data_IF_568966906422
#
_entry.id   IF_568966906422
#
_cell.length_a   1.000
_cell.length_b   1.000
_cell.length_c   1.000
_cell.angle_alpha   90.00
_cell.angle_beta   90.00
_cell.angle_gamma   90.00
#
_symmetry.space_group_name_H-M   'P 1'
#
loop_
_entity.id
_entity.type
_entity.pdbx_description
1 polymer ?
#
# COMPACT_ATOMS: atom_id res chain seq x y z
N UNK A 1 6.43 -73.75 -30.48
CA UNK A 1 6.26 -72.43 -28.82
C UNK A 1 7.20 -72.22 -27.83
N UNK A 2 7.98 -73.36 -28.07
CA UNK A 2 9.59 -72.84 -26.74
C UNK A 2 10.98 -72.47 -27.28
N UNK A 3 10.76 -72.00 -28.55
CA UNK A 3 11.67 -71.54 -29.00
C UNK A 3 11.92 -69.87 -28.87
N UNK A 4 10.43 -69.24 -29.28
CA UNK A 4 9.95 -67.63 -29.16
C UNK A 4 10.37 -67.31 -27.49
N UNK A 5 10.08 -68.01 -26.11
CA UNK A 5 10.49 -67.76 -25.24
C UNK A 5 11.72 -67.66 -24.67
N UNK A 6 13.14 -68.75 -25.59
CA UNK A 6 13.99 -68.31 -25.38
C UNK A 6 14.54 -67.08 -25.62
N UNK A 7 14.19 -66.72 -26.58
CA UNK A 7 14.94 -64.78 -27.40
C UNK A 7 14.30 -64.32 -26.82
N UNK A 8 13.34 -64.00 -25.65
CA UNK A 8 12.69 -62.82 -24.59
C UNK A 8 13.18 -62.70 -23.54
N UNK A 9 13.38 -63.85 -22.40
CA UNK A 9 14.20 -64.34 -21.52
C UNK A 9 15.09 -63.42 -21.09
N UNK A 10 16.39 -63.04 -22.14
CA UNK A 10 17.09 -61.86 -21.31
C UNK A 10 16.47 -60.46 -21.29
N UNK A 11 15.42 -60.00 -22.00
CA UNK A 11 14.96 -58.75 -22.02
C UNK A 11 13.49 -58.80 -20.77
N UNK A 12 12.94 -59.75 -20.54
CA UNK A 12 12.34 -59.83 -19.44
C UNK A 12 13.32 -60.11 -18.31
N UNK A 13 14.05 -60.79 -17.84
CA UNK A 13 15.35 -60.69 -17.33
C UNK A 13 15.51 -58.78 -16.68
N UNK A 14 16.26 -57.87 -17.90
CA UNK A 14 16.25 -56.65 -17.55
C UNK A 14 15.13 -56.09 -17.25
N UNK A 15 13.84 -56.11 -17.56
CA UNK A 15 12.86 -55.60 -17.46
C UNK A 15 12.72 -55.89 -15.63
N UNK A 16 12.60 -57.32 -15.18
CA UNK A 16 12.37 -57.08 -13.66
C UNK A 16 13.25 -56.88 -12.80
N UNK A 17 14.52 -56.38 -13.34
CA UNK A 17 15.62 -55.98 -13.00
C UNK A 17 15.38 -54.54 -12.71
N UNK A 18 14.91 -53.59 -13.50
CA UNK A 18 14.58 -52.28 -13.79
C UNK A 18 13.74 -52.28 -12.54
N UNK A 19 12.52 -52.68 -12.73
CA UNK A 19 11.43 -52.83 -11.83
C UNK A 19 11.79 -52.92 -10.06
N UNK A 20 12.67 -53.60 -10.26
CA UNK A 20 13.45 -53.83 -8.75
C UNK A 20 13.54 -52.89 -8.27
N UNK A 21 14.87 -52.40 -9.20
CA UNK A 21 15.11 -51.20 -8.75
C UNK A 21 14.43 -49.73 -8.43
N UNK A 22 13.52 -49.74 -8.97
CA UNK A 22 12.29 -48.50 -9.00
C UNK A 22 12.04 -48.56 -7.90
N UNK A 23 11.65 -49.85 -6.86
CA UNK A 23 11.18 -49.96 -6.10
C UNK A 23 11.94 -49.52 -4.88
N UNK A 24 13.22 -50.24 -4.92
CA UNK A 24 14.61 -49.81 -4.00
C UNK A 24 14.44 -48.08 -4.09
N UNK A 25 14.56 -47.43 -5.19
CA UNK A 25 14.74 -45.87 -4.97
C UNK A 25 13.47 -44.99 -4.68
N UNK A 26 12.10 -45.71 -4.53
CA UNK A 26 11.43 -45.24 -3.84
C UNK A 26 11.31 -45.10 -2.12
N UNK A 27 12.03 -46.33 -1.68
CA UNK A 27 12.12 -46.39 -0.46
C UNK A 27 13.39 -46.24 0.37
N UNK A 28 14.60 -45.42 -0.66
CA UNK A 28 15.46 -44.55 0.16
C UNK A 28 15.62 -43.21 -0.09
N UNK A 29 14.88 -42.57 0.83
CA UNK A 29 14.86 -41.14 0.81
C UNK A 29 16.49 -40.64 0.58
N UNK A 30 17.29 -40.24 -0.67
CA UNK A 30 18.65 -39.66 -0.42
C UNK A 30 18.97 -38.98 0.80
N UNK A 31 19.59 -39.24 1.75
CA UNK A 31 20.02 -39.00 2.64
C UNK A 31 21.02 -37.83 2.64
N UNK A 32 20.70 -36.99 3.47
CA UNK A 32 21.42 -36.16 4.00
C UNK A 32 22.46 -36.38 3.90
N UNK A 33 23.84 -36.15 3.27
CA UNK A 33 25.01 -35.94 3.48
C UNK A 33 25.21 -35.51 5.32
N UNK A 34 25.92 -36.19 5.98
CA UNK A 34 25.97 -35.61 7.43
C UNK A 34 27.45 -34.76 6.67
N UNK A 35 27.50 -33.50 7.04
CA UNK A 35 28.69 -32.68 7.85
C UNK A 35 28.73 -32.15 8.46
N UNK A 36 29.73 -32.21 9.31
CA UNK A 36 29.68 -31.94 11.51
C UNK A 36 29.58 -30.41 11.79
N UNK A 37 29.18 -30.77 12.69
CA UNK A 37 28.84 -29.45 14.01
C UNK A 37 29.57 -28.46 13.33
N UNK A 38 28.78 -27.29 13.48
CA UNK A 38 28.50 -26.16 14.23
C UNK A 38 27.33 -24.91 14.59
N UNK A 39 26.95 -24.44 15.19
CA UNK A 39 25.83 -23.93 15.48
C UNK A 39 24.35 -24.35 15.11
N UNK A 40 24.12 -24.95 16.51
CA UNK A 40 22.76 -25.71 16.09
C UNK A 40 22.62 -25.00 17.87
N UNK A 41 22.27 -22.96 18.01
CA UNK A 41 22.03 -22.69 19.15
C UNK A 41 21.71 -21.26 18.90
N UNK A 42 20.49 -21.13 18.36
CA UNK A 42 19.40 -19.35 17.80
C UNK A 42 18.37 -20.23 18.28
N UNK A 43 17.38 -19.62 19.00
CA UNK A 43 16.39 -19.04 19.39
C UNK A 43 15.88 -19.01 18.67
N UNK A 44 14.49 -19.76 18.58
CA UNK A 44 13.53 -19.86 17.08
C UNK A 44 12.79 -17.83 17.06
N UNK A 45 13.11 -17.32 18.19
CA UNK A 45 12.65 -15.90 18.02
C UNK A 45 13.47 -14.95 17.31
N UNK A 46 14.98 -14.82 17.28
CA UNK A 46 15.40 -14.11 16.38
C UNK A 46 15.91 -14.87 15.12
N UNK A 47 15.92 -16.40 14.88
CA UNK A 47 15.56 -16.21 13.56
C UNK A 47 14.27 -15.71 12.34
N UNK A 48 13.28 -15.93 13.38
CA UNK A 48 11.55 -15.17 12.59
C UNK A 48 11.86 -13.58 12.74
N UNK A 49 12.76 -12.67 13.66
CA UNK A 49 13.49 -11.34 13.56
C UNK A 49 13.68 -11.06 12.19
N UNK A 50 14.97 -11.66 12.02
CA UNK A 50 15.84 -12.05 10.96
C UNK A 50 15.23 -12.24 9.44
N UNK A 51 14.21 -13.21 9.59
CA UNK A 51 13.28 -13.46 8.51
C UNK A 51 12.54 -12.21 8.52
N UNK A 52 11.72 -11.52 9.03
CA UNK A 52 11.00 -10.52 9.00
C UNK A 52 11.66 -9.54 8.18
N UNK A 53 12.63 -8.93 8.72
CA UNK A 53 13.72 -7.97 8.43
C UNK A 53 14.27 -8.29 6.92
N UNK A 54 14.81 -9.33 6.37
CA UNK A 54 14.81 -9.88 5.20
C UNK A 54 13.75 -9.55 4.35
N UNK A 55 12.19 -10.56 4.97
CA UNK A 55 11.05 -10.21 3.94
C UNK A 55 11.03 -8.72 3.47
N UNK A 56 10.66 -7.66 4.91
CA UNK A 56 10.93 -6.32 4.54
C UNK A 56 12.12 -5.86 3.23
N UNK A 57 13.18 -6.33 3.56
CA UNK A 57 14.01 -5.48 2.65
C UNK A 57 14.31 -6.79 1.35
N UNK A 58 13.17 -7.71 1.31
CA UNK A 58 13.52 -8.45 -0.37
C UNK A 58 12.21 -8.44 -0.79
N UNK A 59 10.91 -8.52 0.36
CA UNK A 59 9.62 -8.38 0.02
C UNK A 59 9.30 -9.85 -0.34
N UNK A 60 9.93 -10.95 0.33
CA UNK A 60 9.82 -12.27 -0.28
C UNK A 60 8.95 -13.29 1.04
N UNK A 61 8.30 -13.56 1.43
CA UNK A 61 7.35 -14.22 2.37
C UNK A 61 8.26 -14.58 3.30
N UNK A 62 8.18 -14.52 4.71
CA UNK A 62 8.44 -15.31 5.80
C UNK A 62 9.11 -16.88 5.56
N UNK A 63 7.62 -17.11 5.18
CA UNK A 63 7.74 -18.79 4.95
C UNK A 63 8.79 -19.18 4.51
N UNK A 64 8.82 -18.51 2.57
CA UNK A 64 9.94 -18.60 2.14
C UNK A 64 11.14 -18.13 2.35
N UNK A 65 11.78 -17.75 3.28
CA UNK A 65 12.73 -17.42 3.71
C UNK A 65 13.46 -18.78 4.57
N UNK A 66 12.24 -18.40 5.86
CA UNK A 66 12.79 -19.84 6.72
C UNK A 66 12.91 -20.92 5.43
N UNK A 67 12.23 -21.48 4.57
CA UNK A 67 12.01 -22.61 3.44
C UNK A 67 13.84 -22.66 3.27
N UNK A 68 14.23 -21.58 2.80
CA UNK A 68 15.49 -21.58 1.97
C UNK A 68 16.53 -21.93 3.29
N UNK A 69 16.31 -21.19 4.62
CA UNK A 69 17.16 -21.35 5.70
C UNK A 69 17.11 -22.74 6.11
N UNK A 70 16.14 -23.01 5.93
CA UNK A 70 16.36 -24.80 6.49
C UNK A 70 17.20 -25.43 5.97
N UNK A 71 17.34 -25.22 4.17
CA UNK A 71 18.67 -25.69 3.43
C UNK A 71 19.82 -26.18 3.76
N UNK A 72 20.13 -25.29 5.33
CA UNK A 72 21.78 -25.08 5.69
C UNK A 72 22.35 -23.78 5.40
N UNK A 73 21.85 -22.99 4.47
CA UNK A 73 22.02 -21.77 4.17
C UNK A 73 22.43 -21.10 4.81
N UNK A 74 23.36 -19.87 5.03
CA UNK A 74 23.82 -18.56 6.04
C UNK A 74 22.60 -17.35 5.41
N UNK A 75 22.59 -16.82 6.25
CA UNK A 75 21.48 -15.53 6.45
C UNK A 75 22.42 -14.71 4.77
N UNK A 76 23.19 -14.24 4.65
CA UNK A 76 24.00 -13.45 3.97
C UNK A 76 23.79 -14.33 2.36
N UNK A 77 23.23 -15.81 2.30
CA UNK A 77 23.43 -16.95 0.79
C UNK A 77 21.85 -16.93 0.78
N UNK A 78 21.26 -16.95 2.01
CA UNK A 78 19.74 -16.42 1.51
C UNK A 78 19.00 -15.14 0.80
N UNK A 79 19.86 -14.00 1.50
CA UNK A 79 19.62 -12.86 1.32
C UNK A 79 20.60 -12.67 -0.63
N UNK A 80 21.15 -13.20 -1.08
CA UNK A 80 21.81 -12.95 -2.12
C UNK A 80 21.04 -13.97 -3.21
N UNK A 81 20.50 -15.23 -2.89
CA UNK A 81 19.58 -15.89 -3.52
C UNK A 81 18.58 -15.35 -3.63
N UNK A 82 17.83 -14.74 -2.62
CA UNK A 82 17.02 -13.58 -2.77
C UNK A 82 16.90 -12.32 -3.54
N UNK A 83 18.00 -11.54 -3.63
CA UNK A 83 18.36 -10.60 -4.90
C UNK A 83 18.52 -11.27 -6.19
N UNK A 84 19.03 -11.71 -6.47
CA UNK A 84 19.13 -12.57 -7.84
C UNK A 84 17.71 -13.43 -7.87
N UNK A 85 16.89 -13.71 -7.44
CA UNK A 85 15.63 -13.99 -7.73
C UNK A 85 14.59 -12.82 -8.36
N UNK A 86 15.32 -11.55 -7.56
CA UNK A 86 14.42 -10.36 -7.93
C UNK A 86 14.90 -10.07 -9.27
N UNK A 87 16.76 -10.20 -9.55
CA UNK A 87 16.93 -9.85 -10.65
C UNK A 87 16.69 -10.87 -12.06
N UNK A 88 16.14 -11.87 -11.97
CA UNK A 88 15.88 -13.06 -12.79
C UNK A 88 14.46 -13.16 -12.74
N UNK A 89 13.68 -12.22 -13.22
CA UNK A 89 11.78 -11.71 -13.37
C UNK A 89 11.44 -12.74 -13.29
N UNK A 90 10.54 -12.94 -11.64
CA UNK A 90 9.58 -13.49 -11.81
C UNK A 90 8.23 -12.48 -12.20
N UNK A 91 7.88 -11.79 -13.16
CA UNK A 91 7.02 -11.05 -13.71
C UNK A 91 5.30 -11.28 -12.69
N UNK A 92 5.10 -12.52 -12.96
CA UNK A 92 4.02 -13.26 -12.72
C UNK A 92 3.85 -13.01 -11.10
N UNK A 93 5.21 -13.05 -10.27
CA UNK A 93 5.24 -12.62 -8.73
C UNK A 93 4.69 -11.30 -8.53
N UNK A 94 5.62 -10.42 -9.05
CA UNK A 94 4.96 -8.93 -8.69
C UNK A 94 3.82 -8.52 -9.35
N UNK A 95 3.67 -9.20 -10.59
CA UNK A 95 1.89 -9.29 -10.79
C UNK A 95 1.07 -9.29 -9.76
N UNK A 96 1.20 -10.90 -9.66
CA UNK A 96 0.76 -11.49 -8.21
C UNK A 96 0.50 -10.62 -6.72
N UNK A 97 1.48 -9.76 -6.02
CA UNK A 97 1.77 -8.72 -5.26
C UNK A 97 1.14 -7.85 -6.01
N UNK A 98 1.08 -7.06 -6.98
CA UNK A 98 0.24 -5.78 -7.43
C UNK A 98 -1.30 -6.04 -7.45
N UNK A 99 -1.48 -7.48 -7.93
CA UNK A 99 -2.82 -7.87 -7.70
C UNK A 99 -3.48 -7.88 -6.27
N UNK A 100 -2.94 -8.70 -5.62
CA UNK A 100 -3.17 -8.79 -4.20
C UNK A 100 -3.42 -7.41 -3.43
N UNK A 101 -2.51 -6.38 -3.60
CA UNK A 101 -2.20 -5.43 -3.36
C UNK A 101 -3.61 -4.59 -4.05
N UNK A 102 -3.96 -4.84 -5.02
CA UNK A 102 -5.30 -4.04 -5.90
C UNK A 102 -6.23 -4.85 -6.01
N UNK A 103 -7.14 -5.53 -4.86
CA UNK A 103 -8.38 -6.42 -5.19
C UNK A 103 -9.17 -5.56 -4.67
N UNK A 104 -8.83 -4.43 -4.77
CA UNK A 104 -10.25 -3.16 -4.50
C UNK A 104 -10.60 -2.58 -5.45
N UNK A 105 -11.71 -2.43 -7.23
CA UNK A 105 -11.83 -2.12 -7.93
C UNK A 105 -12.01 -2.80 -9.62
N UNK A 106 -10.98 -3.56 -9.92
CA UNK A 106 -11.61 -4.07 -11.09
C UNK A 106 -11.22 -5.98 -10.74
N UNK A 107 -12.49 -6.62 -11.41
CA UNK A 107 -12.60 -8.01 -11.01
C UNK A 107 -11.46 -8.44 -12.16
N UNK A 108 -11.16 -9.68 -11.62
CA UNK A 108 -10.21 -10.88 -12.85
C UNK A 108 -10.94 -10.90 -14.48
N UNK A 109 -12.76 -11.24 -14.12
CA UNK A 109 -13.56 -11.16 -15.36
C UNK A 109 -13.61 -9.43 -16.45
N UNK A 110 -13.01 -8.59 -15.82
CA UNK A 110 -13.37 -7.79 -16.10
C UNK A 110 -11.65 -7.36 -17.02
N UNK A 111 -10.64 -7.81 -16.24
CA UNK A 111 -9.08 -7.69 -16.82
C UNK A 111 -9.39 -8.81 -18.53
N UNK A 112 -9.83 -10.07 -18.16
CA UNK A 112 -10.19 -10.80 -19.06
C UNK A 112 -11.27 -10.32 -20.63
N UNK A 113 -11.90 -9.19 -20.19
CA UNK A 113 -12.75 -8.94 -21.01
C UNK A 113 -11.50 -7.30 -21.83
N UNK A 114 -11.10 -7.05 -21.57
CA UNK A 114 -9.82 -6.06 -21.55
C UNK A 114 -9.03 -7.08 -22.86
N UNK A 115 -8.53 -7.62 -22.09
CA UNK A 115 -7.48 -8.44 -22.55
C UNK A 115 -8.28 -8.94 -24.03
N UNK A 116 -9.54 -9.36 -24.23
CA UNK A 116 -9.79 -9.94 -25.38
C UNK A 116 -10.14 -9.05 -26.21
N UNK A 117 -10.28 -7.55 -25.73
CA UNK A 117 -10.69 -6.58 -26.98
C UNK A 117 -9.08 -5.88 -27.30
N UNK A 118 -8.34 -6.64 -27.00
CA UNK A 118 -7.07 -6.76 -27.56
C UNK A 118 -5.78 -5.53 -26.85
N UNK A 119 -6.06 -4.85 -25.55
CA UNK A 119 -5.85 -4.18 -25.07
C UNK A 119 -4.40 -5.01 -24.01
N UNK A 120 -3.53 -4.33 -23.95
CA UNK A 120 -2.02 -4.81 -23.28
C UNK A 120 -2.16 -4.73 -21.96
N UNK A 121 -2.16 -6.05 -21.09
CA UNK A 121 -2.19 -5.89 -19.69
C UNK A 121 -0.87 -4.61 -18.98
N UNK A 122 -0.07 -4.48 -19.73
CA UNK A 122 0.45 -3.16 -19.32
C UNK A 122 -0.62 -1.92 -19.10
N UNK A 123 -1.22 -1.37 -20.35
CA UNK A 123 -1.64 -0.46 -20.33
C UNK A 123 -3.31 -0.38 -19.57
N UNK A 124 -3.63 -1.91 -19.25
CA UNK A 124 -5.19 -2.02 -17.81
C UNK A 124 -4.06 -2.16 -16.74
N UNK A 125 -3.23 -2.10 -16.16
CA UNK A 125 -2.83 -1.91 -15.00
C UNK A 125 -2.51 -0.38 -14.40
N UNK A 126 -1.80 -0.01 -15.91
CA UNK A 126 -1.48 1.51 -15.74
C UNK A 126 -2.48 2.37 -15.34
N UNK A 127 -3.66 2.27 -16.28
CA UNK A 127 -4.90 2.91 -16.24
C UNK A 127 -5.86 2.48 -14.71
N UNK A 128 -5.25 1.06 -14.54
CA UNK A 128 -6.23 0.96 -12.99
C UNK A 128 -5.19 1.13 -11.81
N UNK A 129 -3.88 1.59 -11.57
CA UNK A 129 -3.39 2.02 -10.85
C UNK A 129 -3.72 3.68 -10.60
N UNK A 130 -3.84 4.35 -11.93
CA UNK A 130 -4.47 5.88 -11.67
C UNK A 130 -6.03 5.45 -11.53
N UNK A 131 -6.61 4.93 -11.88
CA UNK A 131 -8.01 5.36 -11.32
C UNK A 131 -8.09 4.54 -9.89
N UNK A 132 -7.43 3.96 -9.14
CA UNK A 132 -7.33 3.58 -7.43
C UNK A 132 -6.79 4.95 -6.68
N UNK A 133 -5.82 5.21 -7.61
CA UNK A 133 -5.41 6.53 -6.58
C UNK A 133 -5.93 7.60 -6.96
N UNK A 134 -6.54 8.07 -8.10
CA UNK A 134 -7.92 9.10 -7.94
C UNK A 134 -8.82 8.87 -6.73
N UNK A 135 -9.59 7.32 -6.88
CA UNK A 135 -10.58 6.88 -5.85
C UNK A 135 -9.93 7.38 -4.49
N UNK A 136 -8.77 6.80 -4.35
CA UNK A 136 -8.14 7.45 -3.00
C UNK A 136 -8.05 8.68 -2.54
N UNK A 137 -7.56 9.60 -2.94
CA UNK A 137 -7.36 10.49 -2.91
C UNK A 137 -8.81 11.75 -3.18
N UNK A 138 -10.01 11.35 -3.34
CA UNK A 138 -11.66 11.29 -3.47
C UNK A 138 -11.70 11.19 -2.10
N UNK A 139 -11.78 10.10 -2.29
CA UNK A 139 -12.02 8.97 -0.35
C UNK A 139 -11.63 10.10 0.76
N UNK A 140 -10.29 9.93 0.64
CA UNK A 140 -9.84 11.10 1.74
C UNK A 140 -9.93 12.52 1.61
N UNK A 141 -10.49 13.35 0.63
CA UNK A 141 -11.00 14.31 0.61
C UNK A 141 -12.62 13.97 1.40
N UNK A 142 -13.35 13.38 0.87
CA UNK A 142 -14.68 13.32 1.59
C UNK A 142 -14.66 12.88 3.33
N UNK A 143 -13.43 12.25 3.75
CA UNK A 143 -13.50 11.37 5.05
C UNK A 143 -13.51 12.58 5.84
N UNK A 144 -14.39 12.60 6.39
CA UNK A 144 -14.67 13.11 7.68
C UNK A 144 -13.47 13.26 8.99
N UNK A 145 -12.30 13.93 8.90
CA UNK A 145 -11.58 14.53 10.55
C UNK A 145 -12.22 14.29 11.35
N UNK A 146 -11.49 12.90 12.16
CA UNK A 146 -12.32 12.65 13.44
C UNK A 146 -11.99 14.01 14.63
N UNK A 147 -11.07 14.87 14.22
CA UNK A 147 -11.40 16.33 15.08
C UNK A 147 -12.39 17.43 14.31
N UNK A 148 -13.28 17.36 13.74
CA UNK A 148 -14.46 17.99 13.22
C UNK A 148 -15.60 17.41 14.15
N UNK A 149 -15.61 16.52 14.84
CA UNK A 149 -16.65 16.43 15.64
C UNK A 149 -17.09 16.63 17.19
N UNK A 150 -15.44 17.66 17.38
CA UNK A 150 -15.80 18.39 18.45
C UNK A 150 -16.54 19.54 18.54
N UNK A 151 -17.80 19.82 18.60
CA UNK A 151 -18.60 20.88 18.31
C UNK A 151 -17.29 22.30 18.91
N UNK A 152 -16.67 23.04 18.29
CA UNK A 152 -16.80 24.40 18.35
C UNK A 152 -17.43 25.30 18.53
N UNK A 153 -17.69 26.24 19.96
CA UNK A 153 -18.48 26.81 20.01
C UNK A 153 -18.30 28.31 18.70
N UNK A 154 -19.71 28.52 17.83
CA UNK A 154 -19.54 29.10 16.89
C UNK A 154 -19.63 30.83 17.13
N UNK A 155 -17.83 31.17 16.43
CA UNK A 155 -18.11 32.36 15.91
C UNK A 155 -16.90 32.41 14.50
N UNK A 156 -17.34 32.02 13.27
CA UNK A 156 -16.65 33.11 12.47
C UNK A 156 -17.51 32.86 11.14
N UNK A 157 -18.40 33.87 10.66
CA UNK A 157 -19.36 33.71 9.33
C UNK A 157 -18.58 34.52 8.40
N UNK A 158 -17.61 33.87 7.93
CA UNK A 158 -16.82 34.14 7.01
C UNK A 158 -15.99 33.34 5.89
N UNK A 159 -15.92 32.27 6.11
CA UNK A 159 -14.67 31.06 5.55
C UNK A 159 -15.71 30.03 4.81
N UNK A 160 -17.14 29.58 5.81
CA UNK A 160 -17.28 28.72 5.43
C UNK A 160 -17.94 27.90 3.89
N UNK A 161 -18.62 29.02 3.03
CA UNK A 161 -19.05 28.29 2.40
C UNK A 161 -18.53 27.94 0.77
N UNK A 162 -17.45 28.44 0.52
CA UNK A 162 -16.60 27.60 -0.54
C UNK A 162 -15.90 26.43 0.00
N UNK A 163 -15.45 25.81 0.89
CA UNK A 163 -15.10 24.89 1.52
C UNK A 163 -16.14 23.70 1.79
N UNK A 164 -17.45 24.11 2.05
CA UNK A 164 -18.67 23.32 1.89
C UNK A 164 -19.14 23.02 -0.02
N UNK A 165 -18.90 24.10 -0.28
CA UNK A 165 -19.11 23.70 -1.96
C UNK A 165 -18.34 22.79 -2.45
N UNK A 166 -17.26 22.68 -2.04
CA UNK A 166 -16.28 21.72 -2.83
C UNK A 166 -16.12 20.34 -2.16
N UNK A 167 -16.42 20.37 -0.71
CA UNK A 167 -16.52 19.55 -0.23
C UNK A 167 -17.62 18.76 -0.97
N UNK A 168 -18.78 19.29 -1.36
CA UNK A 168 -20.29 18.92 -2.09
C UNK A 168 -20.20 18.11 -3.23
N UNK A 169 -18.86 18.80 -4.12
CA UNK A 169 -18.41 18.27 -5.25
C UNK A 169 -17.59 16.95 -5.01
N UNK A 170 -16.95 16.96 -4.07
CA UNK A 170 -16.20 15.85 -3.62
C UNK A 170 -16.93 14.91 -3.56
N UNK A 171 -17.81 14.52 -2.74
CA UNK A 171 -18.77 13.58 -2.46
C UNK A 171 -19.68 13.22 -3.13
N UNK A 172 -20.18 14.31 -4.48
CA UNK A 172 -21.45 13.68 -5.41
C UNK A 172 -20.24 12.90 -6.66
N UNK A 173 -18.87 13.41 -6.63
CA UNK A 173 -17.65 12.27 -7.62
C UNK A 173 -17.46 11.11 -6.97
N UNK A 174 -17.56 11.06 -5.34
CA UNK A 174 -17.34 9.59 -4.93
C UNK A 174 -18.04 8.97 -5.07
N UNK A 175 -19.70 9.51 -5.20
CA UNK A 175 -21.03 8.79 -5.25
C UNK A 175 -20.71 8.09 -6.28
N UNK A 176 -20.73 8.73 -7.42
CA UNK A 176 -20.91 8.25 -9.12
C UNK A 176 -19.43 7.74 -9.57
N UNK A 177 -18.01 7.40 -8.66
CA UNK A 177 -17.17 7.37 -9.37
C UNK A 177 -16.45 5.72 -9.78
N UNK A 178 -16.61 5.61 -10.40
CA UNK A 178 -16.28 3.60 -11.15
C UNK A 178 -14.87 3.53 -11.58
N UNK A 179 -14.29 2.53 -10.92
CA UNK A 179 -12.78 2.53 -11.43
C UNK A 179 -12.92 1.35 -12.65
N UNK A 180 -14.00 0.39 -12.92
CA UNK A 180 -14.25 -0.20 -14.03
C UNK A 180 -14.80 0.87 -15.10
N UNK A 181 -15.85 1.74 -15.01
CA UNK A 181 -15.66 2.54 -16.40
C UNK A 181 -14.62 3.41 -16.24
N UNK A 182 -14.11 3.64 -15.56
CA UNK A 182 -12.38 5.11 -15.76
C UNK A 182 -11.42 4.40 -16.60
N UNK A 183 -11.62 3.02 -16.11
CA UNK A 183 -10.37 2.39 -16.92
C UNK A 183 -11.02 1.78 -18.15
N UNK A 184 -12.40 1.92 -18.30
CA UNK A 184 -12.45 1.67 -19.71
C UNK A 184 -12.18 2.83 -20.27
N UNK A 185 -12.75 3.78 -20.34
CA UNK A 185 -12.84 4.54 -20.92
C UNK A 185 -10.78 5.66 -21.04
N UNK A 186 -10.77 5.55 -20.23
CA UNK A 186 -8.88 5.59 -20.53
C UNK A 186 -8.03 4.47 -21.26
N UNK A 187 -8.67 3.61 -21.79
CA UNK A 187 -8.34 2.44 -22.97
C UNK A 187 -8.64 2.84 -24.08
N UNK A 188 -10.16 2.79 -24.23
CA UNK A 188 -10.80 3.49 -25.37
C UNK A 188 -10.26 4.87 -26.09
N UNK A 189 -10.16 6.02 -24.89
CA UNK A 189 -10.43 7.37 -25.41
C UNK A 189 -9.21 8.01 -25.06
N UNK A 190 -7.87 7.09 -24.92
CA UNK A 190 -6.31 7.89 -25.04
C UNK A 190 -6.18 7.88 -25.82
N UNK A 191 -6.53 7.71 -27.42
CA UNK A 191 -5.71 7.94 -28.87
C UNK A 191 -6.94 9.39 -28.83
N UNK A 192 -7.86 9.89 -28.62
CA UNK A 192 -8.99 10.65 -28.57
C UNK A 192 -8.36 11.86 -28.22
N UNK A 193 -7.82 11.67 -26.93
CA UNK A 193 -7.11 12.81 -25.75
C UNK A 193 -6.08 12.96 -25.88
N UNK A 194 -5.20 11.91 -26.20
CA UNK A 194 -3.99 11.65 -26.41
C UNK A 194 -2.59 11.10 -24.96
N UNK A 195 -3.62 11.06 -23.78
CA UNK A 195 -3.06 10.56 -22.91
C UNK A 195 -4.11 10.23 -21.58
N UNK A 196 -3.94 9.41 -20.91
CA UNK A 196 -4.87 8.34 -19.75
C UNK A 196 -4.94 9.41 -18.84
N UNK A 197 -3.74 10.72 -18.11
CA UNK A 197 -4.73 11.40 -17.26
C UNK A 197 -5.61 12.42 -18.13
N UNK A 198 -5.56 13.11 -19.31
CA UNK A 198 -6.33 13.61 -20.07
C UNK A 198 -7.63 13.29 -20.03
N UNK A 199 -8.00 12.10 -20.25
CA UNK A 199 -9.06 11.08 -20.37
C UNK A 199 -9.96 11.39 -19.06
N UNK A 200 -8.74 11.13 -17.59
CA UNK A 200 -9.23 11.07 -16.00
C UNK A 200 -9.86 12.43 -16.25
N UNK A 201 -9.15 13.88 -16.64
CA UNK A 201 -9.65 14.66 -15.96
C UNK A 201 -11.39 15.22 -16.66
N UNK A 202 -11.45 14.37 -18.12
CA UNK A 202 -12.54 14.52 -18.95
C UNK A 202 -13.28 13.71 -18.03
N UNK A 203 -13.07 12.42 -17.54
CA UNK A 203 -14.20 11.87 -16.80
C UNK A 203 -14.63 12.34 -15.19
N UNK A 204 -13.30 12.81 -14.52
CA UNK A 204 -13.66 13.85 -13.55
C UNK A 204 -15.26 15.10 -13.69
N UNK A 205 -14.64 15.59 -14.83
CA UNK A 205 -15.16 16.51 -15.40
C UNK A 205 -16.58 16.57 -15.93
N UNK A 206 -17.14 15.22 -16.58
CA UNK A 206 -18.12 14.50 -16.45
C UNK A 206 -19.22 14.58 -15.44
N UNK A 207 -18.55 13.61 -14.55
CA UNK A 207 -19.27 13.69 -13.37
C UNK A 207 -19.77 14.73 -12.62
N UNK A 208 -18.94 15.69 -12.91
CA UNK A 208 -19.49 17.15 -11.97
C UNK A 208 -20.31 17.82 -12.92
N UNK A 209 -20.58 17.72 -14.36
CA UNK A 209 -21.75 18.28 -15.33
C UNK A 209 -22.78 17.15 -15.86
N UNK A 210 -22.78 15.93 -14.73
CA UNK A 210 -23.95 15.02 -14.76
C UNK A 210 -23.88 14.51 -16.58
N UNK A 211 -22.92 14.48 -17.07
CA UNK A 211 -22.70 14.15 -18.39
C UNK A 211 -22.49 12.82 -18.60
N UNK A 212 -22.60 11.75 -19.67
CA UNK A 212 -22.49 10.46 -19.74
C UNK A 212 -21.17 10.57 -20.97
N UNK A 213 -20.01 10.10 -20.83
CA UNK A 213 -19.14 10.09 -21.05
C UNK A 213 -18.80 8.69 -21.73
N UNK A 214 -19.84 7.99 -22.32
CA UNK A 214 -20.50 6.91 -23.27
C UNK A 214 -20.96 7.72 -24.07
N UNK A 215 -21.64 8.89 -24.23
CA UNK A 215 -22.15 9.77 -25.22
C UNK A 215 -21.17 10.34 -26.20
N UNK A 216 -19.76 10.81 -25.74
CA UNK A 216 -18.69 11.34 -26.41
C UNK A 216 -18.34 9.25 -27.77
N UNK A 217 -18.57 8.74 -27.13
CA UNK A 217 -18.73 7.60 -28.08
C UNK A 217 -19.33 7.17 -29.04
N UNK A 218 -20.45 7.75 -29.40
CA UNK A 218 -21.93 7.91 -29.98
C UNK A 218 -21.74 8.81 -30.92
N UNK A 219 -21.77 10.06 -30.56
CA UNK A 219 -21.65 11.33 -31.03
C UNK A 219 -21.02 12.45 -30.36
N UNK A 220 -19.66 12.81 -30.54
CA UNK A 220 -18.52 13.47 -30.16
C UNK A 220 -18.69 14.92 -30.31
N UNK A 221 -20.00 15.06 -31.28
CA UNK A 221 -19.83 16.78 -31.48
C UNK A 221 -21.54 16.83 -30.63
N UNK A 222 -22.44 16.41 -30.58
CA UNK A 222 -23.29 16.54 -29.16
C UNK A 222 -22.80 16.54 -27.66
N UNK A 223 -21.95 15.79 -27.55
CA UNK A 223 -20.98 15.72 -26.31
C UNK A 223 -20.57 17.04 -26.02
N UNK A 224 -19.52 17.48 -26.86
CA UNK A 224 -19.24 18.57 -27.07
C UNK A 224 -20.09 20.03 -26.82
N UNK A 225 -21.10 19.75 -27.16
CA UNK A 225 -22.65 20.68 -27.12
C UNK A 225 -22.65 20.74 -25.81
N UNK A 226 -22.91 19.58 -24.97
CA UNK A 226 -24.01 19.28 -23.92
C UNK A 226 -22.68 19.95 -23.15
N UNK A 227 -21.53 19.82 -22.90
CA UNK A 227 -20.84 20.06 -22.49
C UNK A 227 -20.52 21.73 -22.16
N UNK A 228 -20.23 21.89 -23.38
CA UNK A 228 -20.17 23.66 -23.71
C UNK A 228 -21.24 23.79 -22.51
N UNK A 229 -22.31 23.99 -22.70
CA UNK A 229 -23.84 23.94 -22.30
C UNK A 229 -23.77 23.98 -21.30
N UNK A 230 -23.42 23.24 -20.42
CA UNK A 230 -23.27 22.82 -18.30
C UNK A 230 -22.07 23.55 -18.38
N UNK A 231 -21.42 23.60 -18.92
CA UNK A 231 -19.95 24.36 -18.75
C UNK A 231 -20.24 25.97 -18.05
N UNK A 232 -21.56 26.47 -18.52
CA UNK A 232 -22.10 27.69 -18.35
C UNK A 232 -22.30 27.76 -16.83
N UNK A 233 -23.05 26.64 -16.43
CA UNK A 233 -23.64 27.21 -15.11
C UNK A 233 -22.61 26.77 -14.10
N UNK A 234 -21.34 26.35 -14.63
CA UNK A 234 -20.38 25.65 -13.24
C UNK A 234 -18.94 26.80 -13.34
N UNK A 235 -18.98 27.60 -12.12
CA UNK A 235 -18.05 27.97 -11.81
C UNK A 235 -16.20 27.63 -12.19
N UNK A 236 -15.65 28.03 -12.96
CA UNK A 236 -14.71 27.58 -13.38
C UNK A 236 -13.74 27.29 -12.30
N UNK A 237 -13.44 27.79 -10.99
CA UNK A 237 -13.02 27.76 -10.06
C UNK A 237 -13.25 26.37 -9.04
N UNK A 238 -14.61 26.12 -9.37
CA UNK A 238 -15.25 25.12 -8.70
C UNK A 238 -14.73 23.66 -9.80
N UNK A 239 -14.30 23.85 -10.94
CA UNK A 239 -13.87 22.62 -11.58
C UNK A 239 -12.55 21.52 -10.43
N UNK A 240 -13.25 20.27 -10.47
CA UNK A 240 -11.93 19.67 -9.84
C UNK A 240 -11.41 18.63 -11.35
N UNK A 241 -10.11 18.70 -11.09
CA UNK A 241 -9.15 18.21 -12.34
C UNK A 241 -8.47 17.39 -11.21
N UNK A 242 -7.28 16.53 -11.77
CA UNK A 242 -6.47 15.55 -11.16
C UNK A 242 -5.59 16.78 -10.52
N UNK A 243 -4.99 17.65 -11.05
CA UNK A 243 -4.03 18.96 -10.38
C UNK A 243 -4.53 19.63 -9.47
N UNK A 244 -6.38 19.55 -9.63
CA UNK A 244 -6.72 20.22 -8.62
C UNK A 244 -6.84 19.34 -7.20
N UNK A 245 -7.25 18.10 -7.67
CA UNK A 245 -7.36 17.57 -6.51
C UNK A 245 -6.26 16.69 -5.42
N UNK A 246 -5.12 16.73 -6.09
CA UNK A 246 -3.58 16.50 -5.74
C UNK A 246 -3.55 17.98 -4.86
N UNK A 247 -3.74 19.02 -5.50
CA UNK A 247 -3.27 20.22 -4.67
C UNK A 247 -4.28 19.87 -3.33
N UNK A 248 -5.75 20.03 -3.59
CA UNK A 248 -6.31 20.01 -2.24
C UNK A 248 -5.76 19.10 -1.62
N UNK A 249 -5.84 17.86 -1.39
CA UNK A 249 -5.28 16.58 -1.00
C UNK A 249 -3.98 16.99 -0.11
N UNK A 250 -2.98 17.87 -0.97
CA UNK A 250 -1.64 18.42 -0.52
C UNK A 250 -2.12 19.61 0.94
N UNK A 251 -2.81 20.39 0.56
CA UNK A 251 -3.64 21.35 1.33
C UNK A 251 -4.29 20.80 2.39
N UNK A 252 -5.05 19.50 2.55
CA UNK A 252 -5.44 18.56 3.31
C UNK A 252 -4.50 18.64 4.63
N UNK A 253 -3.28 17.75 3.84
CA UNK A 253 -2.42 17.12 4.78
C UNK A 253 -1.55 18.55 5.66
N UNK A 254 -1.57 19.51 5.23
CA UNK A 254 -0.53 20.49 5.56
C UNK A 254 -1.30 21.37 6.94
N UNK A 255 -2.71 21.44 6.13
CA UNK A 255 -3.96 21.70 7.54
C UNK A 255 -3.82 20.75 8.49
N UNK A 256 -4.11 19.43 8.59
CA UNK A 256 -4.12 18.45 9.49
C UNK A 256 -2.39 18.47 10.28
N UNK A 257 -1.84 18.82 9.91
CA UNK A 257 -0.31 18.61 9.86
C UNK A 257 -0.11 19.79 11.15
N UNK A 258 -0.38 20.87 10.55
CA UNK A 258 -0.65 22.29 11.38
C UNK A 258 -1.74 21.77 12.61
N UNK A 259 -2.96 21.71 12.20
CA UNK A 259 -3.94 21.67 13.70
C UNK A 259 -3.57 20.78 14.42
N UNK A 260 -2.46 19.55 14.22
CA UNK A 260 -1.89 18.96 15.47
C UNK A 260 -1.07 19.47 16.20
N UNK A 261 -0.53 20.36 15.41
CA UNK A 261 0.85 21.51 16.12
C UNK A 261 0.25 22.24 17.49
N UNK A 262 -1.05 22.81 16.23
CA UNK A 262 -1.45 24.27 17.24
C UNK A 262 -2.64 23.53 18.43
N UNK A 263 -2.94 22.28 18.37
CA UNK A 263 -3.64 21.70 19.96
C UNK A 263 -2.43 21.34 21.00
N UNK A 264 -1.47 21.12 20.22
CA UNK A 264 -0.23 20.76 21.08
C UNK A 264 0.30 22.08 22.25
N UNK A 265 0.27 23.15 21.53
CA UNK A 265 0.79 24.62 22.02
C UNK A 265 -0.24 24.97 22.99
N UNK A 266 -1.90 24.95 23.07
CA UNK A 266 -2.76 25.31 23.57
C UNK A 266 -3.41 24.48 24.98
N UNK A 267 -2.67 23.10 25.10
CA UNK A 267 -3.23 22.94 26.43
C UNK A 267 -1.85 22.97 27.19
N UNK A 268 -1.05 23.24 27.11
CA UNK A 268 0.22 24.23 28.30
C UNK A 268 -0.74 25.36 28.69
N UNK A 269 -0.50 24.90 30.10
CA UNK A 269 -1.47 25.71 31.11
C UNK A 269 -0.20 26.88 31.17
N UNK A 270 -0.47 28.23 30.79
CA UNK A 270 0.08 29.80 30.94
C UNK A 270 0.10 29.70 32.48
N UNK A 271 1.14 29.03 32.96
CA UNK A 271 1.44 30.15 34.50
C UNK A 271 1.01 31.05 34.66
N UNK A 272 -0.16 31.58 35.06
CA UNK A 272 0.13 32.92 35.55
C UNK A 272 0.16 32.58 37.10
N UNK A 273 1.20 33.17 37.90
CA UNK A 273 1.23 33.90 39.31
C UNK A 273 0.13 34.60 39.44
N UNK A 274 -1.18 34.46 40.86
CA UNK A 274 -1.96 35.09 41.13
C UNK A 274 -3.10 34.33 41.93
N UNK A 275 -2.65 34.54 43.42
CA UNK A 275 -3.54 34.47 44.69
C UNK A 275 -4.17 33.30 45.36
N UNK A 276 -3.50 32.65 46.69
CA UNK A 276 -3.84 32.46 47.54
C UNK A 276 -5.31 32.14 47.87
N UNK A 277 -6.24 31.38 48.02
CA UNK A 277 -7.25 31.31 48.58
C UNK A 277 -7.45 29.82 49.12
N UNK A 278 -7.37 30.29 50.50
CA UNK A 278 -7.19 29.14 51.86
C UNK A 278 -8.50 28.48 51.69
N UNK A 279 -9.18 27.15 51.50
CA UNK A 279 -9.79 26.23 51.51
C UNK A 279 -9.41 24.73 51.84
N UNK A 280 -9.58 25.09 53.43
CA UNK A 280 -9.56 24.06 54.23
C UNK A 280 -10.36 22.76 54.27
N UNK A 281 -10.26 21.71 53.16
CA UNK A 281 -11.15 20.39 53.28
C UNK A 281 -10.80 19.22 53.97
N UNK A 282 -11.98 18.44 54.51
CA UNK A 282 -11.64 17.61 55.29
C UNK A 282 -11.20 16.21 54.61
N UNK A 283 -10.09 16.11 53.89
CA UNK A 283 -9.95 14.51 53.41
C UNK A 283 -8.79 14.08 53.43
N UNK A 284 -8.50 12.73 54.49
CA UNK A 284 -6.95 12.58 54.59
C UNK A 284 -5.97 12.49 53.22
N UNK A 285 -5.03 13.50 52.99
CA UNK A 285 -4.23 13.07 52.24
C UNK A 285 -3.81 11.60 51.75
N UNK A 286 -3.76 11.56 50.59
CA UNK A 286 -3.49 10.23 50.05
C UNK A 286 -2.14 10.61 49.42
N UNK A 287 -0.99 9.73 49.21
CA UNK A 287 0.17 10.15 49.31
C UNK A 287 0.09 10.33 47.26
N UNK A 288 0.26 11.24 46.97
CA UNK A 288 0.33 11.23 45.41
C UNK A 288 1.70 10.75 45.41
N UNK A 289 1.69 9.80 44.30
CA UNK A 289 3.16 8.97 43.96
C UNK A 289 3.59 9.82 43.05
N UNK A 290 5.14 10.16 43.37
CA UNK A 290 5.91 11.40 42.42
C UNK A 290 6.03 10.37 41.24
N UNK A 291 5.69 10.41 40.02
CA UNK A 291 5.43 10.11 39.05
C UNK A 291 6.95 11.07 38.42
N UNK A 292 8.05 10.45 38.20
CA UNK A 292 8.93 10.87 37.19
C UNK A 292 8.76 11.15 35.95
N UNK A 293 8.82 12.13 35.65
CA UNK A 293 8.61 13.08 34.28
C UNK A 293 9.32 12.30 33.58
N UNK A 294 9.19 11.28 32.54
CA UNK A 294 10.07 10.44 31.85
C UNK A 294 9.88 11.32 30.41
N UNK A 295 10.21 12.75 30.03
CA UNK A 295 10.36 13.09 28.71
C UNK A 295 10.83 12.07 27.79
N UNK A 296 10.24 12.18 26.65
CA UNK A 296 10.82 11.59 25.55
C UNK A 296 12.18 11.64 25.08
N UNK A 297 13.51 11.15 25.59
CA UNK A 297 14.68 11.86 24.73
C UNK A 297 14.55 12.01 23.57
N UNK A 298 15.43 13.14 23.01
CA UNK A 298 15.90 12.76 21.51
C UNK A 298 16.64 11.71 21.19
N UNK A 299 16.42 11.21 20.24
CA UNK A 299 17.26 9.90 19.89
C UNK A 299 18.60 11.01 19.19
N UNK A 300 19.15 11.82 18.54
CA UNK A 300 20.08 12.29 18.24
C UNK A 300 21.17 12.62 19.70
N UNK A 301 20.02 12.57 21.06
CA UNK A 301 21.36 13.08 21.62
C UNK A 301 21.67 11.52 22.57
N UNK A 302 20.90 10.68 22.62
CA UNK A 302 21.54 9.11 22.59
C UNK A 302 22.55 8.50 22.09
N UNK A 303 22.34 8.93 20.45
CA UNK A 303 23.60 8.30 19.88
C UNK A 303 24.35 9.42 19.87
N UNK A 304 24.38 10.28 19.78
CA UNK A 304 26.08 11.01 20.43
C UNK A 304 26.43 10.70 21.98
N UNK A 305 25.66 10.18 22.75
CA UNK A 305 26.36 10.21 23.97
C UNK A 305 26.85 8.61 23.59
N UNK A 306 26.17 7.77 23.21
CA UNK A 306 26.97 6.30 23.38
C UNK A 306 28.18 6.75 22.19
N UNK A 307 28.43 7.46 21.13
CA UNK A 307 29.53 7.87 20.54
C UNK A 307 30.50 8.18 21.63
N UNK A 308 30.18 9.57 22.12
CA UNK A 308 31.04 9.96 23.53
C UNK A 308 31.62 8.92 24.03
N UNK A 309 30.96 8.17 24.31
CA UNK A 309 31.06 7.01 25.71
C UNK A 309 32.49 5.97 24.60
N UNK A 310 32.08 5.61 23.96
CA UNK A 310 32.97 4.90 23.03
C UNK A 310 34.22 5.79 22.55
N UNK A 311 34.29 6.79 22.62
CA UNK A 311 35.76 7.48 22.08
C UNK A 311 36.69 7.46 23.29
N UNK A 312 37.94 6.81 22.83
CA UNK A 312 39.03 6.59 23.35
C UNK A 312 39.99 8.34 23.88
N UNK A 313 39.62 9.07 23.38
CA UNK A 313 40.56 10.16 23.33
C UNK A 313 39.69 11.40 23.73
N UNK A 314 38.58 10.92 24.75
CA UNK A 314 38.24 11.77 26.04
C UNK A 314 38.35 11.33 27.30
N UNK A 315 39.39 12.04 28.06
CA UNK A 315 40.07 11.41 29.23
C UNK A 315 39.28 12.88 29.76
N UNK A 316 38.54 13.11 31.16
CA UNK A 316 38.18 13.83 31.71
C UNK A 316 37.86 15.18 31.58
#
# INVERSE_FOLDING_TARGET
MSLFLKKYQKYMAVLLGIALIVELAAFYPFGKAKTPEAYANADGGDERKIAADISNMTGVSISKIMEIKKTGKTWNEVIQILKTFDKTGNLAEKERRNQVLTESGLEEEDVKQLTAQGYSNQEITESKLLAERVQFQIKEMTAESPLQQIEKPHVEASLTKKDDDRKNVYRKIAEQFSVKLVVTFMLKLKKDYGDIEAVMDEYLLSLQLDLDLEDYSKDKQQYQRDKEEKKLGVFKESIVTLSVLEQDLLEKMKTSNNATKEEFFSTMPSNKSGKEADLKSPIPDVPIPVVKDVRPQNPGDAVRKEIDSINPNKKD
#
